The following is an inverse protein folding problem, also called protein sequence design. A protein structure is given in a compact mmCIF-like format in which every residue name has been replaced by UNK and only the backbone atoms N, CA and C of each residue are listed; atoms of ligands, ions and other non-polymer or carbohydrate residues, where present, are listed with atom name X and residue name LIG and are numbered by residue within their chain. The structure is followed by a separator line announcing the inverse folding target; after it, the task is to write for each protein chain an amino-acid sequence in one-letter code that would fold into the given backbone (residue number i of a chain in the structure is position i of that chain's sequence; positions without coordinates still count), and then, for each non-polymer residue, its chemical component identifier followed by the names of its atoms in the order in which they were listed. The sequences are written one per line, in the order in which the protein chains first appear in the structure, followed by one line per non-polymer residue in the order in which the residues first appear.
data_IF_954619303211
#
_entry.id   IF_954619303211
#
_cell.length_a   1.000
_cell.length_b   1.000
_cell.length_c   1.000
_cell.angle_alpha   90.00
_cell.angle_beta   90.00
_cell.angle_gamma   90.00
#
_symmetry.space_group_name_H-M   'P 1'
#
loop_
_entity.id
_entity.type
_entity.pdbx_description
1 polymer ?
#
# COMPACT_ATOMS: atom_id res chain seq x y z
N UNK A 1 -0.91 90.17 -3.23
CA UNK A 1 0.34 89.30 -3.73
C UNK A 1 0.67 88.62 -4.77
N UNK A 2 1.66 88.26 -5.04
CA UNK A 2 2.20 87.90 -6.66
C UNK A 2 1.80 86.62 -6.89
N UNK A 3 1.54 86.58 -8.43
CA UNK A 3 1.46 85.82 -9.08
C UNK A 3 1.75 83.83 -9.11
N UNK A 4 1.42 82.99 -10.61
CA UNK A 4 1.27 81.76 -9.95
C UNK A 4 2.51 80.94 -10.74
N UNK A 5 2.14 79.59 -10.69
CA UNK A 5 2.87 78.69 -11.74
C UNK A 5 2.36 76.95 -11.62
N UNK A 6 2.31 76.58 -12.89
CA UNK A 6 2.26 74.61 -13.52
C UNK A 6 1.61 74.17 -12.67
N UNK A 7 0.83 73.49 -13.40
CA UNK A 7 0.74 72.04 -14.56
C UNK A 7 1.99 71.72 -14.28
N UNK A 8 2.03 69.87 -14.53
CA UNK A 8 2.34 68.89 -14.35
C UNK A 8 0.94 67.76 -14.46
N UNK A 9 0.93 67.98 -15.91
CA UNK A 9 0.32 66.13 -16.47
C UNK A 9 1.13 65.57 -16.12
N UNK A 10 1.09 64.27 -15.21
CA UNK A 10 1.80 63.05 -15.21
C UNK A 10 1.38 62.00 -16.57
N UNK A 11 1.62 62.00 -17.73
CA UNK A 11 1.21 60.93 -18.63
C UNK A 11 2.03 59.95 -18.00
N UNK A 12 1.42 58.91 -17.64
CA UNK A 12 1.43 57.24 -16.80
C UNK A 12 1.46 56.73 -17.89
N UNK A 13 2.51 56.81 -19.06
CA UNK A 13 2.74 55.16 -19.93
C UNK A 13 2.74 53.83 -18.70
N UNK A 14 1.66 53.10 -19.64
CA UNK A 14 1.05 51.94 -20.00
C UNK A 14 1.81 51.23 -20.39
N UNK A 15 2.77 50.68 -20.15
CA UNK A 15 3.47 49.85 -20.55
C UNK A 15 2.47 48.60 -20.50
N UNK A 16 1.66 48.05 -21.75
CA UNK A 16 1.30 47.17 -21.44
C UNK A 16 2.60 45.57 -21.90
N UNK A 17 3.12 44.97 -20.91
CA UNK A 17 3.95 43.91 -21.30
C UNK A 17 3.34 42.99 -22.41
N UNK A 18 3.71 42.59 -22.94
CA UNK A 18 2.82 40.75 -23.55
C UNK A 18 3.35 39.86 -22.83
N UNK A 19 1.55 39.48 -22.32
CA UNK A 19 0.82 38.41 -22.01
C UNK A 19 2.09 37.15 -22.74
N UNK A 20 2.64 36.75 -22.43
CA UNK A 20 3.17 35.31 -22.86
C UNK A 20 2.07 34.12 -22.47
N UNK A 21 1.37 33.90 -23.07
CA UNK A 21 0.16 32.83 -23.01
C UNK A 21 0.62 31.52 -22.72
N UNK A 22 0.46 31.71 -21.33
CA UNK A 22 0.97 30.27 -20.79
C UNK A 22 0.52 29.29 -21.28
N UNK A 23 0.94 28.42 -22.08
CA UNK A 23 -0.31 27.33 -22.98
C UNK A 23 -0.92 26.90 -21.82
N UNK A 24 -2.18 26.07 -21.99
CA UNK A 24 -2.83 25.11 -20.90
C UNK A 24 -1.93 24.09 -20.69
N UNK A 25 -1.43 23.98 -19.71
CA UNK A 25 -0.98 22.65 -18.64
C UNK A 25 -1.48 21.40 -19.84
N UNK A 26 -0.58 20.73 -19.72
CA UNK A 26 -1.24 19.44 -21.05
C UNK A 26 -2.48 18.39 -19.80
N UNK A 27 -3.46 18.01 -20.48
CA UNK A 27 -3.99 17.02 -19.38
C UNK A 27 -3.33 15.95 -18.95
N UNK A 28 -3.33 15.91 -17.63
CA UNK A 28 -2.59 14.82 -16.61
C UNK A 28 -3.10 13.59 -17.07
N UNK A 29 -2.72 12.55 -17.82
CA UNK A 29 -3.44 11.16 -18.05
C UNK A 29 -3.93 10.56 -16.98
N UNK A 30 -5.14 10.16 -17.06
CA UNK A 30 -6.27 9.57 -16.34
C UNK A 30 -5.54 8.28 -15.63
N UNK A 31 -4.96 8.63 -14.36
CA UNK A 31 -4.41 7.08 -13.74
C UNK A 31 -5.05 6.00 -14.11
N UNK A 32 -5.29 4.82 -14.71
CA UNK A 32 -5.86 3.69 -14.84
C UNK A 32 -5.66 2.30 -13.70
N UNK A 33 -6.58 1.25 -13.72
CA UNK A 33 -7.00 0.13 -13.20
C UNK A 33 -5.07 -0.41 -13.73
N UNK A 34 -4.97 -0.70 -14.86
CA UNK A 34 -3.67 -1.04 -15.32
C UNK A 34 -1.82 -0.18 -15.10
N UNK A 35 -2.38 0.92 -14.52
CA UNK A 35 -1.46 1.86 -14.73
C UNK A 35 -1.26 1.59 -12.76
N UNK A 36 -2.18 1.35 -12.40
CA UNK A 36 -2.22 1.18 -10.70
C UNK A 36 -1.68 -0.10 -10.34
N UNK A 37 -1.96 -1.33 -10.83
CA UNK A 37 -1.49 -3.13 -11.24
C UNK A 37 -0.07 -3.07 -11.45
N UNK A 38 -0.07 -2.79 -12.37
CA UNK A 38 1.64 -2.46 -12.87
C UNK A 38 2.58 -1.88 -11.86
N UNK A 39 2.13 -0.81 -11.08
CA UNK A 39 2.64 0.22 -10.17
C UNK A 39 2.95 -1.40 -9.06
N UNK A 40 1.97 -1.92 -8.46
CA UNK A 40 1.86 -3.12 -7.80
C UNK A 40 3.25 -4.20 -7.78
N UNK A 41 3.68 -4.03 -9.25
CA UNK A 41 4.42 -5.65 -9.46
C UNK A 41 5.45 -4.65 -10.23
N UNK A 42 5.79 -3.65 -10.21
CA UNK A 42 7.04 -3.02 -10.01
C UNK A 42 7.95 -3.46 -9.24
N UNK A 43 9.49 -3.85 -9.84
CA UNK A 43 10.27 -3.90 -8.47
C UNK A 43 10.75 -3.05 -7.48
N UNK A 44 10.28 -3.51 -6.27
CA UNK A 44 10.78 -2.79 -4.71
C UNK A 44 11.90 -3.27 -4.53
N UNK A 45 12.95 -2.67 -4.16
CA UNK A 45 14.63 -3.43 -3.30
C UNK A 45 13.78 -3.59 -1.51
N UNK A 46 13.69 -4.42 -1.53
CA UNK A 46 13.59 -4.43 -0.02
C UNK A 46 14.58 -5.11 0.36
N UNK A 47 15.60 -4.43 1.54
CA UNK A 47 16.60 -4.62 2.34
C UNK A 47 16.29 -5.09 3.98
N UNK A 48 17.24 -6.30 4.02
CA UNK A 48 17.61 -7.07 5.29
C UNK A 48 16.04 -7.49 5.52
N UNK A 49 15.47 -8.56 4.62
CA UNK A 49 14.81 -9.05 4.90
C UNK A 49 14.80 -9.97 5.91
N UNK A 50 14.31 -10.12 6.90
CA UNK A 50 13.56 -11.05 8.00
C UNK A 50 12.00 -11.63 7.95
N UNK A 51 12.64 -13.33 7.87
CA UNK A 51 11.30 -14.02 8.50
C UNK A 51 11.65 -14.71 9.70
N UNK A 52 10.76 -14.92 10.18
CA UNK A 52 10.20 -15.03 11.73
C UNK A 52 9.24 -15.90 11.92
N UNK A 53 9.36 -17.55 12.21
CA UNK A 53 7.97 -17.94 12.46
C UNK A 53 8.14 -19.07 13.29
N UNK A 54 6.79 -19.69 14.19
CA UNK A 54 6.13 -20.87 15.00
C UNK A 54 5.09 -20.54 15.30
N UNK A 55 4.60 -21.82 16.30
CA UNK A 55 3.46 -22.04 15.99
C UNK A 55 2.37 -20.80 16.71
N UNK A 56 1.56 -20.22 15.22
CA UNK A 56 0.70 -19.11 16.06
C UNK A 56 1.12 -17.95 16.09
N UNK A 57 2.38 -17.56 15.16
CA UNK A 57 2.88 -16.73 15.01
C UNK A 57 3.92 -16.90 13.56
N UNK A 58 4.25 -15.55 12.78
CA UNK A 58 4.54 -15.49 11.76
C UNK A 58 4.96 -13.97 11.35
N UNK A 59 5.77 -13.45 11.22
CA UNK A 59 6.81 -12.50 10.65
C UNK A 59 7.64 -11.88 9.47
N UNK A 60 6.97 -11.41 8.78
CA UNK A 60 8.15 -11.08 7.69
C UNK A 60 8.67 -9.07 7.84
N UNK A 61 10.12 -9.18 8.20
CA UNK A 61 10.02 -8.04 8.15
C UNK A 61 11.23 -7.33 7.44
N UNK A 62 11.22 -5.98 6.71
CA UNK A 62 12.16 -5.45 5.72
C UNK A 62 12.19 -3.88 5.95
N UNK A 63 13.75 -3.23 5.42
CA UNK A 63 13.85 -2.21 5.53
C UNK A 63 13.29 -1.82 4.14
N UNK A 64 12.40 -0.40 3.38
CA UNK A 64 12.33 0.37 2.29
C UNK A 64 13.35 1.52 2.08
N UNK A 65 13.64 2.11 1.08
CA UNK A 65 14.52 3.36 1.35
C UNK A 65 13.92 4.40 0.87
N UNK A 66 13.88 5.16 2.07
CA UNK A 66 12.40 6.46 2.05
C UNK A 66 11.71 6.18 2.60
N UNK A 67 11.09 5.07 3.20
CA UNK A 67 10.15 4.65 4.26
C UNK A 67 10.40 4.29 5.86
N UNK A 68 11.63 3.35 5.53
CA UNK A 68 12.27 2.47 6.84
C UNK A 68 11.37 1.09 7.21
N UNK A 69 11.67 0.76 8.25
CA UNK A 69 11.24 -0.61 8.25
C UNK A 69 9.84 -1.21 8.34
N UNK A 70 9.49 -1.59 7.67
CA UNK A 70 8.23 -2.44 6.95
C UNK A 70 7.71 -3.95 7.80
N UNK A 71 6.61 -4.33 8.65
CA UNK A 71 6.46 -5.41 9.12
C UNK A 71 5.10 -5.88 8.38
N UNK A 72 5.36 -7.46 8.59
CA UNK A 72 3.59 -8.05 8.12
C UNK A 72 4.03 -8.88 9.43
N UNK A 73 3.06 -9.09 10.14
CA UNK A 73 3.13 -10.25 10.80
C UNK A 73 1.55 -10.93 10.98
N UNK A 74 1.56 -11.95 11.61
CA UNK A 74 -0.17 -12.33 11.53
C UNK A 74 0.30 -13.09 12.67
N UNK A 75 -0.84 -13.18 13.53
CA UNK A 75 -1.15 -14.26 14.43
C UNK A 75 -2.34 -14.71 13.94
N UNK A 76 -2.42 -16.28 14.34
CA UNK A 76 -3.57 -17.35 13.94
C UNK A 76 -3.37 -17.70 15.66
N UNK A 77 -4.53 -18.54 15.60
CA UNK A 77 -5.36 -19.24 16.62
C UNK A 77 -5.70 -20.64 16.09
N UNK A 78 -6.61 -21.15 17.14
CA UNK A 78 -7.01 -22.36 16.90
C UNK A 78 -8.36 -22.25 15.98
N UNK A 79 -8.95 -23.04 15.29
CA UNK A 79 -10.91 -22.69 15.20
C UNK A 79 -10.51 -22.02 13.75
N UNK A 80 -9.90 -21.46 13.61
CA UNK A 80 -9.50 -20.73 11.72
C UNK A 80 -9.67 -18.75 12.34
N UNK A 81 -9.58 -18.74 13.46
CA UNK A 81 -9.06 -17.50 14.17
C UNK A 81 -7.80 -16.79 14.08
N UNK A 82 -7.93 -15.58 13.90
CA UNK A 82 -6.25 -14.46 14.02
C UNK A 82 -6.59 -13.72 13.56
N UNK A 83 -5.45 -12.67 13.81
CA UNK A 83 -5.11 -11.50 13.49
C UNK A 83 -3.94 -11.12 12.16
N UNK A 84 -4.04 -10.21 11.36
CA UNK A 84 -2.83 -9.88 10.45
C UNK A 84 -2.62 -8.28 11.05
N UNK A 85 -1.50 -7.97 11.04
CA UNK A 85 -1.48 -6.49 10.44
C UNK A 85 0.18 -6.14 9.88
N UNK A 86 0.40 -4.70 9.22
CA UNK A 86 1.42 -4.62 8.48
C UNK A 86 1.16 -2.82 9.19
N UNK A 87 2.67 -2.84 9.74
CA UNK A 87 3.16 -1.78 10.14
C UNK A 87 4.34 -1.16 9.41
N UNK A 88 4.33 0.04 9.30
CA UNK A 88 5.76 1.36 8.94
C UNK A 88 6.29 1.92 10.12
N UNK A 89 7.75 1.69 10.60
CA UNK A 89 8.05 2.11 11.67
C UNK A 89 7.59 1.30 12.99
N UNK A 90 6.83 2.20 13.72
CA UNK A 90 6.23 1.39 14.84
C UNK A 90 4.54 1.68 14.35
N UNK A 91 3.97 2.60 13.77
CA UNK A 91 2.78 2.78 13.21
C UNK A 91 1.91 1.16 12.64
N UNK A 92 0.78 1.07 12.96
CA UNK A 92 0.17 -0.01 12.10
C UNK A 92 -0.40 0.87 11.13
N UNK A 93 -0.47 0.26 10.02
CA UNK A 93 -1.17 1.18 8.79
C UNK A 93 -2.45 0.43 8.09
N UNK A 94 -2.37 -1.14 8.49
CA UNK A 94 -2.94 -2.09 8.06
C UNK A 94 -3.53 -3.32 9.55
N UNK A 95 -4.77 -3.36 9.43
CA UNK A 95 -5.04 -4.74 10.29
C UNK A 95 -5.86 -5.73 9.90
N UNK A 96 -6.28 -6.52 10.08
CA UNK A 96 -7.36 -7.24 10.18
C UNK A 96 -7.33 -8.75 10.80
N UNK A 97 -8.98 -8.94 11.33
CA UNK A 97 -9.20 -9.94 12.41
C UNK A 97 -10.04 -10.83 11.58
N UNK A 98 -9.86 -12.06 11.96
CA UNK A 98 -10.74 -13.06 11.81
C UNK A 98 -10.88 -13.92 13.16
N UNK A 99 -12.36 -14.23 12.80
CA UNK A 99 -13.16 -15.07 13.93
C UNK A 99 -13.43 -16.49 13.56
N UNK A 100 -13.45 -17.60 13.71
CA UNK A 100 -14.13 -18.92 12.86
C UNK A 100 -13.68 -18.65 11.15
N UNK A 101 -13.04 -18.65 10.59
CA UNK A 101 -12.36 -18.21 9.64
C UNK A 101 -13.06 -17.34 8.77
N UNK A 102 -14.09 -16.47 9.61
CA UNK A 102 -14.46 -15.41 9.15
C UNK A 102 -13.67 -14.28 9.22
N UNK A 103 -14.21 -12.82 8.42
CA UNK A 103 -13.11 -11.45 8.34
C UNK A 103 -14.45 -11.04 9.39
N UNK A 104 -13.80 -10.68 10.72
CA UNK A 104 -14.28 -9.76 11.48
C UNK A 104 -14.42 -8.10 11.39
N UNK A 105 -13.03 -7.84 11.21
CA UNK A 105 -12.54 -6.49 10.90
C UNK A 105 -11.71 -6.28 10.10
N UNK A 106 -11.90 -4.96 9.40
CA UNK A 106 -10.30 -4.76 8.67
C UNK A 106 -10.32 -3.26 8.88
N UNK A 107 -9.03 -2.70 8.42
CA UNK A 107 -8.92 -1.20 8.42
C UNK A 107 -7.53 -0.80 7.95
N UNK A 108 -7.21 0.32 7.42
CA UNK A 108 -6.13 0.70 7.12
C UNK A 108 -5.66 2.24 7.26
N UNK A 109 -4.88 2.46 7.34
CA UNK A 109 -4.42 3.95 7.68
C UNK A 109 -3.10 4.34 6.79
N UNK A 110 -2.94 4.94 5.71
CA UNK A 110 -2.20 5.69 5.02
C UNK A 110 -1.69 6.77 4.81
N UNK A 111 -2.57 7.86 6.07
CA UNK A 111 -2.15 9.45 5.69
C UNK A 111 -0.97 9.98 6.29
N UNK A 112 -0.22 8.80 7.01
CA UNK A 112 0.89 9.40 7.52
C UNK A 112 1.97 9.22 6.96
N UNK A 113 2.23 8.90 5.37
CA UNK A 113 2.89 8.75 3.71
C UNK A 113 2.66 9.57 3.15
N UNK A 114 3.74 9.40 2.36
CA UNK A 114 3.67 10.36 1.35
C UNK A 114 3.42 9.60 -0.07
N UNK A 115 2.35 9.93 -1.04
CA UNK A 115 2.14 9.28 -2.03
C UNK A 115 2.76 8.33 -2.70
N UNK A 116 4.42 8.61 -3.06
CA UNK A 116 5.19 7.37 -3.34
C UNK A 116 5.44 6.49 -2.15
N UNK A 117 5.88 6.80 -1.14
CA UNK A 117 5.91 5.75 0.19
C UNK A 117 4.40 4.78 0.22
N UNK A 118 3.71 5.70 -0.21
CA UNK A 118 2.22 4.71 -0.08
C UNK A 118 2.37 3.47 -0.93
N UNK A 119 2.71 3.59 -2.64
CA UNK A 119 3.48 2.98 -3.70
C UNK A 119 3.75 2.06 -3.20
N UNK A 120 5.00 2.31 -2.84
CA UNK A 120 6.16 1.53 -2.01
C UNK A 120 6.21 0.56 -1.25
N UNK A 121 4.69 0.84 -0.35
CA UNK A 121 4.54 -0.32 1.04
C UNK A 121 3.64 -0.82 -0.10
N UNK A 122 2.53 -0.39 -0.78
CA UNK A 122 1.90 -0.99 -1.30
C UNK A 122 2.44 -2.57 -2.35
N UNK A 123 3.25 -1.83 -2.89
CA UNK A 123 4.29 -3.10 -3.71
C UNK A 123 4.99 -3.78 -3.00
N UNK A 124 5.66 -3.49 -2.08
CA UNK A 124 6.78 -4.25 -1.34
C UNK A 124 5.47 -5.38 -0.62
N UNK A 125 4.40 -4.85 0.16
CA UNK A 125 3.69 -6.19 0.93
C UNK A 125 3.06 -7.17 -0.05
N UNK A 126 2.80 -6.22 -1.33
CA UNK A 126 2.52 -7.64 -2.17
C UNK A 126 3.79 -8.30 -2.61
N UNK A 127 5.21 -7.83 -2.61
CA UNK A 127 6.06 -8.74 -3.27
C UNK A 127 6.71 -9.64 -2.17
N UNK A 128 6.62 -8.98 -0.74
CA UNK A 128 6.73 -9.70 0.55
C UNK A 128 6.29 -11.19 0.33
N UNK A 129 4.88 -11.22 0.31
CA UNK A 129 3.76 -12.77 0.37
C UNK A 129 4.36 -13.56 -1.13
N UNK A 130 5.31 -13.12 -1.97
CA UNK A 130 5.75 -13.94 -3.53
C UNK A 130 6.80 -14.46 -2.77
N UNK A 131 7.79 -14.40 -2.19
CA UNK A 131 8.60 -14.77 -1.47
C UNK A 131 9.09 -16.11 -1.04
N UNK A 132 9.57 -17.18 -1.95
CA UNK A 132 9.63 -18.21 -1.85
C UNK A 132 10.03 -18.49 -0.06
N UNK A 133 10.53 -17.57 0.84
CA UNK A 133 11.32 -17.73 2.18
C UNK A 133 9.78 -17.81 2.84
N UNK A 134 8.90 -16.96 2.52
CA UNK A 134 8.17 -16.81 3.47
C UNK A 134 7.02 -18.10 3.26
N UNK A 135 6.47 -18.59 2.11
CA UNK A 135 5.69 -20.26 2.14
C UNK A 135 6.59 -20.94 2.65
N UNK A 136 8.08 -21.13 2.89
CA UNK A 136 8.46 -21.98 3.05
C UNK A 136 8.30 -22.18 4.56
N UNK A 137 8.41 -20.61 4.99
CA UNK A 137 8.78 -20.61 7.07
C UNK A 137 7.14 -20.96 7.25
N UNK A 138 6.04 -20.56 7.06
CA UNK A 138 5.01 -20.75 6.79
C UNK A 138 4.99 -22.42 6.79
N UNK A 139 4.91 -23.05 5.78
CA UNK A 139 5.03 -24.48 5.62
C UNK A 139 5.50 -25.37 6.80
N UNK A 140 6.47 -24.44 7.64
CA UNK A 140 7.60 -25.74 8.36
C UNK A 140 6.50 -25.39 9.80
N UNK A 141 5.56 -23.87 10.09
CA UNK A 141 4.66 -23.80 11.28
C UNK A 141 4.15 -24.09 11.13
N UNK A 142 2.83 -23.89 10.07
CA UNK A 142 1.79 -24.05 10.25
C UNK A 142 1.07 -25.47 9.58
N UNK A 143 0.23 -26.26 10.65
CA UNK A 143 -0.22 -27.11 10.20
C UNK A 143 -1.71 -27.17 10.65
N UNK A 144 -2.54 -28.48 10.19
CA UNK A 144 -4.08 -28.26 10.89
C UNK A 144 -5.64 -27.48 10.14
N UNK A 145 -4.86 -26.83 8.98
CA UNK A 145 -5.39 -25.99 7.96
C UNK A 145 -5.01 -24.34 8.68
N UNK A 146 -3.43 -24.42 9.24
CA UNK A 146 -3.41 -23.18 9.41
C UNK A 146 -2.93 -22.19 8.42
N UNK A 147 -2.81 -22.84 7.47
CA UNK A 147 -2.23 -22.61 5.61
C UNK A 147 -3.54 -21.74 5.44
N UNK A 148 -4.47 -22.26 5.72
CA UNK A 148 -5.68 -21.73 4.64
C UNK A 148 -6.08 -20.15 5.77
N UNK A 149 -5.81 -19.82 6.76
CA UNK A 149 -5.62 -19.35 8.27
C UNK A 149 -5.05 -17.72 7.46
N UNK A 150 -3.57 -18.51 7.42
CA UNK A 150 -2.56 -17.88 6.59
C UNK A 150 -2.89 -16.86 5.13
N UNK A 151 -3.47 -17.79 4.60
CA UNK A 151 -3.62 -17.23 3.44
C UNK A 151 -4.81 -16.12 2.86
N UNK A 152 -5.44 -16.55 4.46
CA UNK A 152 -6.90 -15.60 4.44
C UNK A 152 -6.31 -14.30 4.84
N UNK A 153 -5.49 -14.45 6.06
CA UNK A 153 -5.08 -12.77 6.85
C UNK A 153 -4.11 -12.60 6.08
N UNK A 154 -3.41 -12.92 4.54
CA UNK A 154 -2.57 -12.63 3.73
C UNK A 154 -3.50 -11.58 2.88
N UNK A 155 -3.86 -12.38 2.28
CA UNK A 155 -5.25 -11.49 1.39
C UNK A 155 -5.95 -10.17 1.95
N UNK A 156 -6.65 -10.69 3.03
CA UNK A 156 -7.35 -9.50 3.77
C UNK A 156 -5.93 -8.25 3.89
N UNK A 157 -5.35 -8.44 4.69
CA UNK A 157 -4.15 -7.40 4.81
C UNK A 157 -3.91 -6.76 3.69
N UNK A 158 -3.42 -7.30 2.57
CA UNK A 158 -3.08 -6.90 1.30
C UNK A 158 -4.12 -6.46 0.60
N UNK A 159 -5.56 -6.80 0.76
CA UNK A 159 -6.58 -6.60 -0.12
C UNK A 159 -6.74 -5.01 0.89
N UNK A 160 -6.89 -4.78 1.79
CA UNK A 160 -7.69 -3.91 2.70
C UNK A 160 -6.46 -2.46 2.54
N UNK A 161 -5.19 -2.93 1.85
CA UNK A 161 -4.21 -2.09 2.09
C UNK A 161 -3.86 -1.32 0.64
N UNK A 162 -4.76 -2.13 -0.03
CA UNK A 162 -4.16 -1.77 -1.80
C UNK A 162 -5.68 -1.14 -2.40
N UNK A 163 -6.82 -1.51 -1.61
CA UNK A 163 -8.07 -0.77 -1.43
C UNK A 163 -8.09 0.39 -1.38
N UNK A 164 -7.41 1.06 0.28
CA UNK A 164 -7.36 2.11 0.71
C UNK A 164 -6.25 2.88 -0.01
N UNK A 165 -5.15 2.65 -0.48
CA UNK A 165 -3.86 2.89 -1.40
C UNK A 165 -4.33 3.33 -2.42
N UNK A 166 -5.24 2.69 -3.03
CA UNK A 166 -5.96 3.14 -4.09
C UNK A 166 -6.85 4.30 -4.28
N UNK A 167 -7.77 3.98 -3.19
CA UNK A 167 -8.55 5.30 -3.20
C UNK A 167 -8.15 6.48 -2.66
N UNK A 168 -6.91 6.13 -1.82
CA UNK A 168 -6.21 7.72 -1.58
C UNK A 168 -5.41 8.37 -2.99
N UNK A 169 -5.07 7.53 -3.26
CA UNK A 169 -4.08 7.91 -4.46
C UNK A 169 -4.74 8.42 -5.53
N UNK A 170 -5.76 7.81 -6.36
CA UNK A 170 -6.50 7.96 -7.74
C UNK A 170 -7.76 8.25 -7.60
N UNK A 171 -8.29 8.11 -6.38
CA UNK A 171 -9.67 8.37 -5.84
C UNK A 171 -11.14 8.11 -6.78
N UNK A 172 -11.28 6.43 -7.15
CA UNK A 172 -11.89 6.13 -7.88
C UNK A 172 -12.58 4.90 -7.15
N UNK A 173 -14.11 4.77 -7.52
CA UNK A 173 -14.90 3.71 -7.11
C UNK A 173 -14.36 2.55 -7.14
N UNK A 174 -13.64 1.88 -8.29
CA UNK A 174 -13.39 0.73 -8.56
C UNK A 174 -12.09 0.25 -7.38
N UNK A 175 -11.50 1.20 -6.92
CA UNK A 175 -10.45 0.86 -5.89
C UNK A 175 -10.92 0.23 -4.89
N UNK A 176 -11.75 0.16 -4.67
CA UNK A 176 -12.64 -1.17 -3.57
C UNK A 176 -13.02 -2.38 -4.27
N UNK A 177 -12.86 -2.39 -5.74
CA UNK A 177 -12.81 -4.25 -6.39
C UNK A 177 -11.29 -4.12 -6.41
N UNK A 178 -10.35 -3.84 -6.59
CA UNK A 178 -9.17 -3.75 -6.97
C UNK A 178 -8.46 -4.63 -5.49
N UNK A 179 -8.87 -3.74 -4.73
CA UNK A 179 -8.41 -4.55 -2.75
C UNK A 179 -8.85 -6.21 -2.83
N UNK A 180 -10.10 -6.77 -3.69
CA UNK A 180 -10.67 -7.85 -3.01
C UNK A 180 -10.05 -8.59 -4.56
N UNK A 181 -9.92 -8.08 -5.74
CA UNK A 181 -8.82 -8.69 -6.37
C UNK A 181 -7.47 -9.28 -6.03
N UNK A 182 -6.92 -8.50 -5.64
CA UNK A 182 -5.48 -8.49 -5.10
C UNK A 182 -5.91 -9.35 -3.98
N UNK A 183 -6.36 -9.34 -3.13
CA UNK A 183 -6.86 -10.49 -1.79
C UNK A 183 -7.13 -11.75 -2.03
N UNK A 184 -7.80 -12.06 -3.20
CA UNK A 184 -8.27 -13.51 -3.78
C UNK A 184 -6.80 -13.77 -4.34
N UNK A 185 -6.28 -13.11 -5.15
CA UNK A 185 -5.20 -13.35 -5.33
C UNK A 185 -3.85 -14.02 -4.70
N UNK A 186 -3.55 -12.99 -3.38
CA UNK A 186 -2.29 -13.68 -2.33
C UNK A 186 -3.06 -14.38 -1.51
N UNK A 187 -4.13 -14.46 -0.69
CA UNK A 187 -4.53 -16.17 -0.75
C UNK A 187 -4.51 -17.01 -1.68
N UNK A 188 -4.98 -17.49 -2.49
CA UNK A 188 -4.78 -18.47 -3.12
C UNK A 188 -3.16 -18.61 -3.45
N UNK A 189 -2.18 -17.87 -3.50
CA UNK A 189 -1.17 -17.90 -3.81
C UNK A 189 -0.31 -18.65 -2.56
N UNK A 190 -1.03 -18.28 -1.49
CA UNK A 190 -0.09 -18.31 0.08
C UNK A 190 -0.81 -19.56 -0.03
N UNK A 191 -2.11 -19.74 0.26
CA UNK A 191 -2.61 -21.14 0.70
C UNK A 191 -1.85 -22.21 -0.04
N UNK A 192 -1.92 -22.16 -1.33
CA UNK A 192 -1.37 -23.35 -2.26
C UNK A 192 0.14 -23.50 -1.90
N UNK A 193 0.51 -22.51 -1.52
CA UNK A 193 2.20 -22.74 -1.78
C UNK A 193 2.48 -23.40 -0.62
N UNK A 194 1.66 -22.88 0.40
CA UNK A 194 2.36 -23.19 2.10
C UNK A 194 1.83 -24.51 2.25
N UNK A 195 0.42 -25.08 1.47
CA UNK A 195 0.37 -26.59 1.59
C UNK A 195 0.82 -27.20 0.34
N UNK A 196 1.99 -26.86 -0.42
CA UNK A 196 2.82 -27.49 -1.33
C UNK A 196 3.62 -27.74 -0.75
N UNK A 197 4.45 -26.83 0.37
CA UNK A 197 5.69 -26.85 1.00
C UNK A 197 5.31 -27.93 2.55
N UNK A 198 4.31 -27.90 3.18
CA UNK A 198 3.90 -29.08 3.83
C UNK A 198 3.91 -30.83 3.40
N UNK A 199 3.84 -30.86 1.63
CA UNK A 199 3.71 -31.76 1.54
C UNK A 199 5.27 -32.81 0.70
N UNK A 200 5.78 -31.74 0.53
CA UNK A 200 7.25 -32.22 -0.19
C UNK A 200 8.34 -32.08 1.02
#
# INVERSE_FOLDING_TARGET
MHLPAAVASLFLSLFAAPATAESPPAPVPRATADDFYSGLEAPITQENVRVSAEDGYFEVSFNLREVGRVSITVYWEDEGSGRGHVTVGEAVVAEVSFVDGVLASEWADLTGLQTHQVQDVLASVVQAWQKNGVTEALGVVSRDGKCEVAGNIAGASTGTLVGAGCLLLIKKKWCVGAGSFVSKKVTGWITGKCNGAQNG
#
